data_IF_919774040208
#
_entry.id   IF_919774040208
#
_cell.length_a   1.000
_cell.length_b   1.000
_cell.length_c   1.000
_cell.angle_alpha   90.00
_cell.angle_beta   90.00
_cell.angle_gamma   90.00
#
_symmetry.space_group_name_H-M   'P 1'
#
loop_
_entity.id
_entity.type
_entity.pdbx_description
1 polymer ?
#
# COMPACT_ATOMS: atom_id res chain seq x y z
N UNK A 1 -11.28 -5.25 -8.00
CA UNK A 1 -11.75 -3.89 -8.03
C UNK A 1 -11.09 -2.64 -7.09
N UNK A 2 -10.22 -1.71 -7.53
CA UNK A 2 -9.28 -0.98 -7.17
C UNK A 2 -9.81 0.79 -6.85
N UNK A 3 -9.36 1.49 -5.86
CA UNK A 3 -9.44 3.15 -5.68
C UNK A 3 -8.76 2.93 -4.32
N UNK A 4 -7.64 4.25 -5.41
CA UNK A 4 -6.69 4.39 -4.80
C UNK A 4 -5.63 3.00 -4.29
N UNK A 5 -5.37 3.54 -2.97
CA UNK A 5 -4.65 2.66 -2.14
C UNK A 5 -5.88 1.33 -1.37
N UNK A 6 -6.83 1.35 -1.63
CA UNK A 6 -8.00 0.65 -1.18
C UNK A 6 -8.02 -0.55 -2.42
N UNK A 7 -8.17 -2.06 -2.05
CA UNK A 7 -8.20 -2.99 -3.27
C UNK A 7 -9.77 -3.99 -2.64
N UNK A 8 -9.88 -4.67 -2.81
CA UNK A 8 -10.86 -5.83 -2.75
C UNK A 8 -10.36 -7.32 -2.93
N UNK A 9 -9.82 -8.24 -2.26
CA UNK A 9 -9.55 -9.19 -2.60
C UNK A 9 -10.01 -10.25 -1.66
N UNK A 10 -10.80 -11.66 -2.19
CA UNK A 10 -11.38 -12.50 -0.88
C UNK A 10 -12.07 -12.13 -0.12
N UNK A 11 -12.97 -10.95 -0.91
CA UNK A 11 -14.38 -10.39 -0.37
C UNK A 11 -13.70 -9.72 1.00
N UNK A 12 -12.56 -9.45 1.27
CA UNK A 12 -12.09 -8.56 1.88
C UNK A 12 -11.05 -7.06 1.37
N UNK A 13 -11.68 -5.66 1.99
CA UNK A 13 -10.98 -4.63 1.88
C UNK A 13 -9.60 -4.25 2.25
N UNK A 14 -9.01 -4.19 1.30
CA UNK A 14 -7.26 -4.13 1.57
C UNK A 14 -6.92 -2.45 1.49
N UNK A 15 -6.07 -2.27 2.72
CA UNK A 15 -5.08 -1.15 2.16
C UNK A 15 -3.73 -1.40 1.60
N UNK A 16 -3.33 -1.52 0.77
CA UNK A 16 -2.23 -1.85 0.07
C UNK A 16 -1.98 -2.89 -1.26
N UNK A 17 -0.70 -3.04 -1.70
CA UNK A 17 -1.01 -4.32 -2.32
C UNK A 17 -1.39 -5.81 -1.79
N UNK A 18 -2.44 -6.01 -2.20
CA UNK A 18 -2.58 -7.45 -0.87
C UNK A 18 -2.06 -8.78 -1.15
N UNK A 19 -0.62 -8.31 -2.71
CA UNK A 19 0.49 -9.51 -2.86
C UNK A 19 1.29 -9.56 -1.83
N UNK A 20 1.63 -7.79 -1.35
CA UNK A 20 2.80 -7.77 0.11
C UNK A 20 1.81 -7.19 1.16
N UNK A 21 2.77 -6.56 1.78
CA UNK A 21 2.25 -5.90 3.19
C UNK A 21 1.34 -5.27 2.90
N UNK A 22 0.06 -5.18 3.83
CA UNK A 22 -1.22 -4.58 3.58
C UNK A 22 -2.40 -4.89 5.27
N UNK A 23 -3.07 -3.63 5.08
CA UNK A 23 -3.86 -3.59 6.35
C UNK A 23 -5.59 -4.21 5.75
N UNK A 24 -5.97 -5.35 6.16
CA UNK A 24 -7.31 -5.77 6.22
C UNK A 24 -8.20 -4.88 6.75
N UNK A 25 -9.25 -4.76 6.09
CA UNK A 25 -10.72 -3.75 7.07
C UNK A 25 -11.71 -4.66 6.85
N UNK A 26 -12.19 -5.49 8.10
CA UNK A 26 -13.40 -6.40 8.41
C UNK A 26 -14.21 -5.66 9.35
N UNK A 27 -14.93 -6.65 9.39
CA UNK A 27 -16.64 -5.99 10.38
C UNK A 27 -16.13 -6.07 11.79
N UNK A 28 -15.21 -6.94 11.97
CA UNK A 28 -14.49 -7.28 13.51
C UNK A 28 -13.51 -6.42 13.83
N UNK A 29 -13.04 -5.77 12.86
CA UNK A 29 -11.74 -4.90 12.78
C UNK A 29 -11.09 -4.53 12.07
N UNK A 30 -9.81 -3.53 12.20
CA UNK A 30 -8.67 -3.69 11.80
C UNK A 30 -6.97 -4.61 11.75
N UNK A 31 -7.46 -5.37 10.65
CA UNK A 31 -6.00 -6.27 11.09
C UNK A 31 -4.58 -6.14 10.46
N UNK A 32 -4.02 -5.68 11.05
CA UNK A 32 -2.19 -5.51 10.77
C UNK A 32 -1.88 -6.61 10.51
N UNK A 33 -0.70 -6.65 9.79
CA UNK A 33 0.20 -8.09 9.72
C UNK A 33 1.21 -7.86 11.25
N UNK A 34 1.09 -8.90 11.68
CA UNK A 34 1.71 -9.10 13.12
C UNK A 34 3.31 -8.45 12.65
N UNK A 35 3.59 -7.78 12.63
CA UNK A 35 5.50 -7.62 12.30
C UNK A 35 5.59 -7.30 13.67
N UNK A 36 6.22 -7.84 14.61
CA UNK A 36 6.99 -7.67 15.34
C UNK A 36 8.01 -6.25 15.24
N UNK A 37 7.22 -5.13 15.41
CA UNK A 37 8.66 -3.83 15.27
C UNK A 37 9.65 -4.47 15.80
N UNK A 38 10.90 -5.40 15.44
CA UNK A 38 12.57 -5.19 15.53
C UNK A 38 12.88 -3.84 15.58
N UNK A 39 12.88 -3.47 17.27
CA UNK A 39 13.18 -2.13 17.60
C UNK A 39 14.98 -2.07 17.34
N UNK A 40 15.06 -2.75 16.25
CA UNK A 40 16.32 -3.06 15.58
C UNK A 40 15.92 -1.98 14.36
N UNK A 41 15.34 -1.44 14.20
CA UNK A 41 15.24 -0.65 12.61
C UNK A 41 15.19 0.90 12.54
N UNK A 42 15.36 1.65 13.81
CA UNK A 42 16.26 3.02 14.22
C UNK A 42 17.70 2.31 14.46
N UNK A 43 18.39 1.37 13.69
CA UNK A 43 19.56 2.06 13.29
C UNK A 43 19.76 2.89 12.43
N UNK A 44 20.50 4.02 13.55
CA UNK A 44 21.29 5.13 13.63
C UNK A 44 22.12 4.82 12.12
N UNK A 45 21.78 5.26 10.92
CA UNK A 45 22.48 5.38 9.93
C UNK A 45 23.63 6.50 10.87
N UNK A 46 24.34 5.63 11.40
CA UNK A 46 25.58 6.34 12.05
C UNK A 46 26.46 5.86 10.57
N UNK A 47 26.85 7.65 10.46
CA UNK A 47 28.26 8.14 10.06
C UNK A 47 29.05 7.02 9.87
N UNK A 48 28.99 6.22 9.32
CA UNK A 48 30.03 5.36 8.29
C UNK A 48 31.05 6.60 7.43
N UNK A 49 31.09 7.73 8.41
CA UNK A 49 32.61 8.65 7.49
C UNK A 49 33.66 7.35 7.00
N UNK A 50 33.28 7.04 5.60
CA UNK A 50 34.60 6.77 4.99
C UNK A 50 35.22 8.06 4.67
N UNK A 51 36.40 7.64 5.75
CA UNK A 51 37.30 8.57 5.35
C UNK A 51 38.51 7.21 5.25
N UNK A 52 38.15 6.97 3.86
CA UNK A 52 39.57 5.91 3.06
C UNK A 52 40.02 7.04 2.42
N UNK A 53 40.89 7.52 3.35
CA UNK A 53 41.90 8.41 2.95
C UNK A 53 43.10 7.18 2.73
N UNK A 54 42.92 5.99 1.37
CA UNK A 54 43.75 5.05 1.47
C UNK A 54 44.35 5.36 -0.22
N UNK A 55 45.08 6.05 -0.34
CA UNK A 55 46.10 6.46 -1.10
C UNK A 55 46.49 4.75 -1.09
N UNK A 56 46.31 3.97 -2.20
CA UNK A 56 46.86 2.61 -2.61
C UNK A 56 47.07 2.38 -4.03
N UNK A 57 48.25 3.00 -4.44
CA UNK A 57 48.92 2.74 -6.10
C UNK A 57 49.41 1.35 -5.60
N UNK A 58 48.40 0.12 -6.16
CA UNK A 58 49.03 -1.28 -6.60
C UNK A 58 48.26 -1.79 -7.66
N UNK A 59 48.60 -1.79 -8.85
CA UNK A 59 49.05 -2.61 -10.18
C UNK A 59 48.79 -3.72 -9.97
N UNK A 60 47.17 -4.69 -9.94
CA UNK A 60 47.46 -6.11 -10.68
C UNK A 60 46.32 -5.97 -11.77
N UNK A 61 46.77 -5.91 -12.65
CA UNK A 61 46.13 -6.37 -13.89
C UNK A 61 46.31 -7.95 -13.88
N UNK A 62 45.17 -8.46 -13.33
CA UNK A 62 44.53 -9.84 -13.25
C UNK A 62 43.87 -10.28 -14.65
N UNK A 63 44.58 -10.45 -16.13
CA UNK A 63 43.92 -10.51 -17.21
C UNK A 63 43.12 -11.79 -17.73
N UNK A 64 43.36 -13.09 -16.77
CA UNK A 64 42.89 -13.96 -16.54
C UNK A 64 41.69 -14.63 -15.48
N UNK A 65 40.88 -14.07 -15.62
CA UNK A 65 39.71 -15.05 -15.00
C UNK A 65 38.19 -15.64 -16.26
N UNK A 66 38.80 -16.18 -16.75
CA UNK A 66 37.94 -16.82 -17.69
C UNK A 66 37.11 -17.83 -17.15
N UNK A 67 36.69 -18.16 -15.52
CA UNK A 67 35.74 -18.77 -15.35
C UNK A 67 34.74 -18.71 -14.86
N UNK A 68 34.66 -17.34 -14.62
CA UNK A 68 32.61 -17.22 -14.50
C UNK A 68 31.32 -17.66 -15.46
N UNK A 69 31.97 -18.75 -15.92
CA UNK A 69 30.53 -19.65 -16.57
C UNK A 69 29.26 -19.28 -15.48
N UNK A 70 28.49 -18.14 -16.28
CA UNK A 70 26.96 -18.07 -16.00
C UNK A 70 26.63 -19.27 -16.45
N UNK A 71 26.34 -20.06 -15.25
CA UNK A 71 25.48 -21.64 -15.76
C UNK A 71 23.78 -21.28 -16.32
N UNK A 72 24.03 -21.41 -17.34
CA UNK A 72 22.39 -21.42 -18.00
C UNK A 72 21.45 -21.87 -17.50
N UNK A 73 21.06 -22.67 -17.04
CA UNK A 73 20.47 -23.56 -16.60
C UNK A 73 20.95 -23.97 -14.85
N UNK A 74 20.71 -23.04 -14.13
CA UNK A 74 20.55 -22.85 -12.50
C UNK A 74 18.63 -22.97 -12.44
N UNK A 75 18.32 -24.10 -12.13
CA UNK A 75 16.88 -23.83 -12.23
C UNK A 75 16.82 -23.25 -11.32
N UNK A 76 14.96 -22.23 -12.19
CA UNK A 76 14.15 -21.05 -11.60
C UNK A 76 14.30 -21.80 -10.32
N UNK A 77 14.13 -21.65 -9.11
CA UNK A 77 14.36 -22.10 -7.91
C UNK A 77 12.83 -22.17 -7.76
N UNK A 78 11.39 -23.13 -7.61
CA UNK A 78 10.42 -22.98 -7.76
C UNK A 78 10.23 -22.65 -6.32
N UNK A 79 11.03 -22.73 -5.32
CA UNK A 79 10.79 -22.45 -3.87
C UNK A 79 11.43 -20.83 -3.35
N UNK A 80 11.92 -20.07 -4.42
CA UNK A 80 11.90 -18.79 -4.48
C UNK A 80 10.51 -18.43 -4.29
N UNK A 81 9.32 -19.05 -4.02
CA UNK A 81 8.17 -18.40 -3.63
C UNK A 81 8.48 -18.04 -1.69
N UNK A 82 7.92 -16.68 -2.26
CA UNK A 82 8.77 -15.70 -1.05
C UNK A 82 7.77 -16.49 -0.16
N UNK A 83 8.62 -16.51 1.19
CA UNK A 83 8.19 -17.26 2.53
C UNK A 83 6.51 -16.53 2.57
N UNK A 84 5.57 -17.26 2.32
CA UNK A 84 4.34 -16.69 3.05
C UNK A 84 4.44 -16.83 4.40
N UNK A 85 4.56 -14.88 4.49
CA UNK A 85 5.20 -14.70 5.49
C UNK A 85 3.34 -14.65 6.96
N UNK A 86 3.38 -16.04 7.20
CA UNK A 86 2.36 -16.33 7.55
C UNK A 86 2.48 -15.70 9.51
N UNK A 87 2.97 -14.67 8.95
CA UNK A 87 2.56 -13.78 10.28
C UNK A 87 1.54 -13.84 10.96
N UNK A 88 1.10 -13.63 12.40
CA UNK A 88 -0.21 -14.02 12.80
C UNK A 88 -0.44 -12.29 12.55
N UNK A 89 -1.75 -12.15 11.89
CA UNK A 89 -2.73 -10.84 12.13
C UNK A 89 -3.10 -10.42 13.72
N UNK A 90 -2.81 -9.52 13.66
CA UNK A 90 -3.25 -8.58 15.08
C UNK A 90 -4.58 -7.84 14.70
N UNK A 91 -5.47 -7.79 15.49
CA UNK A 91 -6.50 -7.67 15.39
C UNK A 91 -7.00 -6.71 15.97
N UNK A 92 -6.87 -5.32 15.46
CA UNK A 92 -7.92 -4.36 16.92
C UNK A 92 -9.15 -3.96 16.48
N UNK A 93 -9.31 -4.11 17.20
CA UNK A 93 -11.07 -4.28 17.07
C UNK A 93 -11.91 -2.65 17.07
N UNK A 94 -12.73 -2.01 16.66
CA UNK A 94 -13.16 -0.72 16.17
C UNK A 94 -13.55 0.04 17.15
N UNK A 95 -13.88 -0.55 18.25
CA UNK A 95 -14.15 0.30 19.69
C UNK A 95 -12.83 0.70 20.21
N UNK A 96 -11.78 0.30 20.40
CA UNK A 96 -10.98 0.43 20.50
C UNK A 96 -9.67 1.61 19.71
N UNK A 97 -10.06 1.66 18.33
CA UNK A 97 -9.38 2.21 17.27
C UNK A 97 -10.06 3.94 17.84
N UNK A 98 -9.35 5.22 17.85
CA UNK A 98 -9.33 6.52 17.97
C UNK A 98 -9.22 7.11 16.35
N UNK A 99 -8.15 6.17 15.34
CA UNK A 99 -8.48 6.91 14.15
C UNK A 99 -7.35 5.85 13.57
N UNK A 100 -7.89 6.00 12.03
CA UNK A 100 -7.17 5.22 10.80
C UNK A 100 -6.74 6.53 9.75
N UNK A 101 -5.30 6.63 9.47
CA UNK A 101 -4.50 7.56 9.25
C UNK A 101 -3.74 6.92 7.54
N UNK A 102 -3.50 7.77 6.49
CA UNK A 102 -2.72 6.80 5.02
C UNK A 102 -2.28 8.05 4.85
N UNK A 103 -0.59 7.58 5.01
CA UNK A 103 0.31 9.16 4.51
C UNK A 103 0.81 8.28 3.05
N UNK A 104 0.19 8.51 2.26
CA UNK A 104 0.19 8.16 0.68
C UNK A 104 0.68 8.83 -0.33
N UNK A 105 1.49 8.54 -1.15
CA UNK A 105 1.81 9.77 -1.93
C UNK A 105 0.77 10.18 -3.04
N UNK A 106 0.25 11.51 -2.97
CA UNK A 106 -0.88 11.44 -3.64
C UNK A 106 -0.68 12.58 -5.11
N UNK A 107 -1.24 11.93 -6.58
CA UNK A 107 -0.76 12.57 -7.59
C UNK A 107 -2.49 13.41 -8.33
N UNK A 108 -2.59 14.45 -9.29
CA UNK A 108 -3.73 15.12 -9.47
C UNK A 108 -4.25 13.89 -10.83
N UNK A 109 -3.46 13.37 -11.88
CA UNK A 109 -3.62 12.74 -12.81
C UNK A 109 -4.51 10.98 -12.38
N UNK A 110 -4.90 11.10 -13.06
CA UNK A 110 -6.48 10.24 -12.87
C UNK A 110 -5.77 8.96 -13.29
N UNK A 111 -4.76 8.44 -13.94
CA UNK A 111 -4.13 7.31 -14.75
C UNK A 111 -2.92 7.16 -13.81
N UNK A 112 -2.82 7.09 -13.14
CA UNK A 112 -1.11 7.38 -12.84
C UNK A 112 -0.10 5.82 -13.56
N UNK A 113 -0.76 5.00 -13.31
CA UNK A 113 0.21 3.70 -14.01
C UNK A 113 0.19 3.77 -15.33
N UNK A 114 -1.13 4.21 -16.23
CA UNK A 114 -1.33 4.39 -17.52
C UNK A 114 -0.42 5.41 -17.90
N UNK A 115 0.31 6.20 -17.00
CA UNK A 115 1.30 7.65 -17.17
C UNK A 115 2.87 7.03 -17.18
N UNK A 116 2.66 5.98 -16.08
CA UNK A 116 3.85 5.30 -15.86
C UNK A 116 4.39 4.12 -17.05
N UNK A 117 3.48 3.10 -17.82
CA UNK A 117 3.34 2.74 -18.60
C UNK A 117 3.79 3.19 -19.93
N UNK A 118 3.32 4.42 -19.96
CA UNK A 118 3.64 5.18 -21.37
C UNK A 118 5.30 5.42 -21.21
N UNK A 119 5.31 6.43 -20.32
CA UNK A 119 6.83 6.22 -19.93
C UNK A 119 8.15 5.53 -20.29
N UNK A 120 7.19 4.34 -19.58
CA UNK A 120 8.54 3.29 -19.66
C UNK A 120 8.33 2.81 -21.21
N UNK A 121 7.38 2.47 -21.69
CA UNK A 121 7.63 2.45 -23.45
C UNK A 121 8.02 3.11 -23.78
N UNK A 122 8.02 4.42 -23.81
CA UNK A 122 8.91 5.98 -24.14
C UNK A 122 10.27 5.56 -24.32
N UNK A 123 11.02 5.12 -22.70
CA UNK A 123 12.34 5.32 -22.48
C UNK A 123 13.03 4.24 -22.33
N UNK A 124 11.90 2.65 -22.55
CA UNK A 124 12.79 1.76 -23.78
C UNK A 124 12.68 1.63 -24.93
N UNK A 125 12.20 2.85 -26.00
CA UNK A 125 12.52 3.00 -27.12
C UNK A 125 14.03 3.40 -27.16
N UNK A 126 14.64 4.03 -26.10
CA UNK A 126 16.30 4.22 -26.05
C UNK A 126 16.92 3.68 -25.78
N UNK A 127 16.21 2.23 -25.13
CA UNK A 127 17.55 1.31 -24.80
C UNK A 127 17.88 1.97 -22.84
N UNK A 128 17.16 2.57 -22.21
CA UNK A 128 16.64 2.77 -21.17
C UNK A 128 16.42 1.29 -20.51
N UNK A 129 16.32 1.01 -19.32
CA UNK A 129 15.53 0.40 -18.80
C UNK A 129 15.22 0.73 -17.43
N UNK A 130 13.79 1.33 -17.48
CA UNK A 130 13.37 1.73 -16.43
C UNK A 130 12.25 1.01 -16.10
N UNK A 131 12.34 0.80 -15.06
CA UNK A 131 10.90 -0.12 -13.40
C UNK A 131 10.33 0.83 -12.72
N UNK A 132 9.03 0.79 -13.20
CA UNK A 132 7.97 1.38 -12.34
C UNK A 132 8.15 1.01 -10.52
N UNK A 133 8.73 1.92 -10.06
CA UNK A 133 8.53 1.44 -8.50
C UNK A 133 7.32 1.65 -7.99
N UNK A 134 6.74 0.98 -6.50
CA UNK A 134 5.81 0.98 -5.69
C UNK A 134 5.78 2.15 -5.20
N UNK A 135 4.06 2.62 -5.11
CA UNK A 135 4.19 3.94 -4.39
C UNK A 135 3.90 3.40 -2.38
N UNK A 136 4.72 2.84 -2.23
CA UNK A 136 4.54 1.81 -0.92
C UNK A 136 4.52 3.40 0.27
N UNK A 137 3.81 3.02 1.14
CA UNK A 137 2.84 4.28 2.07
C UNK A 137 2.23 3.41 3.14
N UNK A 138 2.29 4.45 4.24
CA UNK A 138 2.38 4.40 5.78
C UNK A 138 0.57 4.25 6.20
N UNK A 139 0.34 3.50 7.00
CA UNK A 139 -1.28 3.40 7.49
C UNK A 139 -0.67 3.39 9.14
N UNK A 140 -1.38 4.40 9.40
CA UNK A 140 -1.39 4.85 10.90
C UNK A 140 -2.41 4.06 11.72
N UNK A 141 -2.47 3.33 12.91
CA UNK A 141 -3.63 2.83 13.29
C UNK A 141 -3.68 3.69 14.69
N UNK A 142 -4.07 4.42 15.21
CA UNK A 142 -4.37 5.14 16.56
C UNK A 142 -5.33 4.38 17.11
N UNK A 143 -4.83 3.82 18.65
CA UNK A 143 -5.61 3.36 20.18
C UNK A 143 -5.26 4.00 21.04
N UNK A 144 -6.26 3.79 22.11
CA UNK A 144 -5.89 4.60 23.10
C UNK A 144 -4.44 3.96 23.89
N UNK A 145 -3.64 2.94 23.64
CA UNK A 145 -2.96 2.18 24.09
C UNK A 145 -1.58 2.89 23.38
N UNK A 146 -1.45 3.26 22.13
CA UNK A 146 -0.37 4.15 21.21
C UNK A 146 -0.96 4.42 19.56
N UNK A 147 0.10 4.97 19.22
CA UNK A 147 0.02 4.86 17.60
C UNK A 147 0.73 3.46 16.65
N UNK A 148 -0.03 2.26 16.16
CA UNK A 148 0.97 1.39 15.37
C UNK A 148 1.30 2.01 13.72
N UNK A 149 2.28 1.94 13.67
CA UNK A 149 2.56 2.62 11.97
C UNK A 149 2.62 0.74 10.73
N UNK A 150 2.30 0.85 9.99
CA UNK A 150 1.85 -0.44 9.31
C UNK A 150 2.62 0.51 7.79
N UNK A 151 3.62 -0.68 7.06
CA UNK A 151 4.61 0.45 5.77
C UNK A 151 3.51 -0.71 4.96
N UNK A 152 2.90 -0.15 3.73
CA UNK A 152 2.30 -1.33 3.30
C UNK A 152 2.55 -1.18 1.92
N UNK A 153 3.07 -2.29 1.25
CA UNK A 153 3.15 -2.37 -0.39
C UNK A 153 2.44 -1.60 -1.13
N UNK A 154 3.20 -0.54 -1.70
CA UNK A 154 1.83 0.37 -2.90
C UNK A 154 1.87 -0.31 -3.84
N UNK A 155 1.00 0.09 -4.87
CA UNK A 155 0.48 -0.55 -6.40
C UNK A 155 2.17 0.23 -6.81
N UNK A 156 2.39 -0.22 -8.04
CA UNK A 156 3.25 0.29 -9.48
C UNK A 156 2.58 1.50 -9.68
N UNK A 157 3.41 2.76 -9.67
CA UNK A 157 3.29 3.81 -10.36
C UNK A 157 3.63 5.22 -8.97
N UNK A 158 3.66 6.39 -9.72
CA UNK A 158 4.01 7.52 -8.18
C UNK A 158 3.03 8.10 -7.82
N UNK A 159 2.40 7.11 -6.98
CA UNK A 159 0.93 8.02 -6.05
C UNK A 159 -0.46 7.93 -6.95
N UNK A 160 -1.39 8.18 -6.09
CA UNK A 160 -2.77 7.72 -5.75
C UNK A 160 -3.57 8.71 -6.53
N UNK A 161 -4.11 8.58 -7.17
CA UNK A 161 -5.33 9.88 -7.66
C UNK A 161 -5.96 10.15 -6.24
N UNK A 162 -5.96 11.88 -6.52
CA UNK A 162 -6.51 12.45 -5.19
C UNK A 162 -7.60 12.24 -4.59
N UNK A 163 -8.63 12.75 -5.81
CA UNK A 163 -9.96 12.57 -5.30
C UNK A 163 -10.15 11.17 -4.64
N UNK A 164 -10.07 9.74 -5.28
CA UNK A 164 -10.01 9.06 -4.96
C UNK A 164 -9.59 8.38 -2.91
N UNK A 165 -8.25 8.80 -3.16
CA UNK A 165 -7.34 9.22 -1.61
C UNK A 165 -8.48 9.36 -0.67
N UNK A 166 -8.83 10.87 -0.77
CA UNK A 166 -9.68 11.69 0.25
C UNK A 166 -10.43 10.86 0.21
N UNK A 167 -11.78 10.31 -0.83
CA UNK A 167 -13.14 9.59 -0.25
C UNK A 167 -12.16 7.98 0.39
N UNK A 168 -11.67 7.64 0.37
CA UNK A 168 -11.04 6.62 1.11
C UNK A 168 -11.03 7.03 2.70
N UNK A 169 -9.85 7.95 2.43
CA UNK A 169 -9.55 8.64 3.89
C UNK A 169 -11.05 9.32 4.78
N UNK A 170 -11.83 9.72 3.57
CA UNK A 170 -13.13 10.39 4.70
C UNK A 170 -13.97 8.78 4.88
N UNK A 171 -13.82 7.69 4.29
CA UNK A 171 -14.98 6.63 4.99
C UNK A 171 -13.65 6.35 5.93
N UNK A 172 -12.18 5.76 5.96
CA UNK A 172 -11.81 5.50 7.58
C UNK A 172 -12.62 6.42 8.78
N UNK A 173 -12.53 7.36 8.52
CA UNK A 173 -12.91 7.85 9.44
C UNK A 173 -14.23 8.08 9.87
N UNK A 174 -15.63 7.76 8.90
CA UNK A 174 -17.35 7.50 9.24
C UNK A 174 -16.61 6.10 9.78
N UNK A 175 -16.11 5.42 9.22
CA UNK A 175 -16.01 3.75 9.99
C UNK A 175 -15.41 3.39 11.29
N UNK A 176 -14.65 4.66 11.64
CA UNK A 176 -14.10 4.81 13.05
C UNK A 176 -15.28 5.60 13.81
N UNK A 177 -15.71 6.65 13.21
CA UNK A 177 -16.73 6.94 14.26
C UNK A 177 -18.28 6.71 14.22
N UNK A 178 -18.68 5.75 12.94
CA UNK A 178 -20.17 5.33 13.10
C UNK A 178 -20.21 3.57 13.01
N UNK A 179 -20.42 2.90 14.00
CA UNK A 179 -20.43 1.37 13.84
C UNK A 179 -21.54 0.83 13.04
N UNK A 180 -22.68 1.24 13.04
CA UNK A 180 -23.78 1.45 11.65
C UNK A 180 -23.10 0.88 10.34
N UNK A 181 -22.19 2.01 10.00
CA UNK A 181 -21.75 1.93 8.36
C UNK A 181 -20.54 0.93 8.41
N UNK A 182 -20.47 -0.03 9.62
CA UNK A 182 -19.26 -0.89 9.54
C UNK A 182 -19.99 -2.45 8.87
N UNK A 183 -20.89 -2.48 8.40
CA UNK A 183 -21.74 -3.64 7.65
C UNK A 183 -21.38 -3.58 6.66
N UNK A 184 -21.05 -2.57 5.89
CA UNK A 184 -20.50 -2.75 4.19
C UNK A 184 -19.70 -3.35 4.58
N UNK A 185 -18.43 -3.31 5.04
CA UNK A 185 -17.60 -4.58 5.04
C UNK A 185 -17.32 -5.64 4.61
N UNK A 186 -18.98 -6.18 5.08
CA UNK A 186 -19.41 -7.84 4.38
C UNK A 186 -19.46 -7.35 3.35
N UNK A 187 -19.92 -6.37 2.44
CA UNK A 187 -19.76 -6.28 0.94
C UNK A 187 -18.96 -5.69 0.46
N UNK A 188 -17.34 -5.46 0.49
CA UNK A 188 -16.85 -4.40 0.01
C UNK A 188 -16.50 -3.91 -1.32
N UNK A 189 -17.22 -4.94 -2.39
CA UNK A 189 -17.15 -4.33 -3.46
C UNK A 189 -18.09 -3.50 -4.18
N UNK A 190 -19.68 -3.36 -3.41
CA UNK A 190 -20.54 -2.74 -3.30
C UNK A 190 -19.99 -0.83 -3.01
N UNK A 191 -19.62 -1.35 -1.74
CA UNK A 191 -18.84 -0.27 -1.28
C UNK A 191 -17.81 0.73 -2.10
N UNK A 192 -16.42 0.14 -2.76
CA UNK A 192 -15.97 0.48 -3.34
C UNK A 192 -16.75 1.20 -5.03
N UNK A 193 -17.88 0.55 -5.27
CA UNK A 193 -18.81 1.30 -6.18
C UNK A 193 -18.98 2.21 -5.72
N UNK A 194 -19.63 2.45 -4.83
CA UNK A 194 -20.14 3.69 -4.35
C UNK A 194 -19.42 4.99 -3.91
N UNK A 195 -18.06 4.18 -3.48
CA UNK A 195 -16.64 5.38 -3.19
C UNK A 195 -16.26 5.68 -4.53
N UNK A 196 -16.36 4.97 -5.65
CA UNK A 196 -15.53 5.16 -7.04
C UNK A 196 -16.56 6.43 -7.42
N UNK A 197 -17.92 6.26 -7.25
CA UNK A 197 -18.99 7.30 -8.05
C UNK A 197 -19.30 8.50 -7.22
N UNK A 198 -18.99 8.72 -6.06
CA UNK A 198 -18.48 9.64 -5.16
C UNK A 198 -17.02 10.39 -5.28
N UNK A 199 -16.48 9.66 -5.54
CA UNK A 199 -14.99 9.94 -5.75
C UNK A 199 -14.71 11.08 -7.52
N UNK A 200 -15.39 10.34 -8.45
CA UNK A 200 -15.99 11.48 -9.65
C UNK A 200 -16.82 12.19 -9.74
N UNK A 201 -17.31 12.44 -8.71
CA UNK A 201 -18.34 13.73 -8.54
C UNK A 201 -17.49 15.04 -7.76
N UNK A 202 -16.24 14.49 -7.06
CA UNK A 202 -15.51 15.75 -6.52
C UNK A 202 -15.96 16.34 -5.53
N UNK A 203 -16.45 15.86 -4.51
CA UNK A 203 -16.89 16.73 -3.35
C UNK A 203 -15.92 17.55 -2.64
N UNK A 204 -16.25 18.62 -2.02
CA UNK A 204 -15.25 19.56 -1.17
C UNK A 204 -14.79 18.61 0.09
N UNK A 205 -13.81 19.41 0.37
CA UNK A 205 -12.60 18.21 1.79
C UNK A 205 -14.21 18.34 2.52
N UNK A 206 -14.92 19.33 2.80
CA UNK A 206 -15.17 19.32 4.19
C UNK A 206 -16.69 18.90 4.18
N UNK A 207 -17.27 18.40 3.09
CA UNK A 207 -18.39 17.76 3.19
C UNK A 207 -18.77 16.37 2.48
N UNK A 208 -17.06 16.01 2.52
CA UNK A 208 -17.09 14.78 1.59
C UNK A 208 -17.09 13.56 3.13
N UNK A 209 -17.46 13.78 4.22
CA UNK A 209 -17.35 12.64 5.33
C UNK A 209 -18.87 12.56 5.75
N UNK A 210 -19.74 13.53 5.15
CA UNK A 210 -21.39 13.67 5.08
C UNK A 210 -21.73 13.20 4.54
N UNK A 211 -21.34 13.51 2.90
CA UNK A 211 -21.41 12.91 1.62
C UNK A 211 -21.55 11.27 1.55
N UNK A 212 -20.27 11.07 1.98
CA UNK A 212 -20.01 9.43 2.44
C UNK A 212 -20.89 9.02 3.34
N UNK A 213 -21.13 9.13 4.65
CA UNK A 213 -22.53 9.20 5.37
C UNK A 213 -23.50 8.56 4.79
N UNK A 214 -24.53 10.19 3.76
CA UNK A 214 -25.32 9.67 3.05
C UNK A 214 -25.71 9.17 2.09
N UNK A 215 -24.31 8.40 1.64
CA UNK A 215 -24.50 8.08 0.43
C UNK A 215 -24.73 6.29 1.12
N UNK A 216 -23.64 5.80 2.65
CA UNK A 216 -24.05 4.82 2.96
C UNK A 216 -25.28 4.09 3.58
N UNK A 217 -26.30 5.30 3.86
CA UNK A 217 -27.17 4.97 4.29
C UNK A 217 -28.31 5.14 3.55
N UNK A 218 -27.94 5.40 2.06
CA UNK A 218 -29.01 5.74 1.03
C UNK A 218 -29.15 4.38 -0.07
N UNK A 219 -27.40 4.02 -0.03
CA UNK A 219 -27.40 3.12 -1.05
C UNK A 219 -27.51 1.24 0.16
N UNK A 220 -28.94 1.37 0.32
CA UNK A 220 -28.92 -0.46 1.10
C UNK A 220 -28.57 -1.07 0.33
N UNK A 221 -27.32 -1.94 1.19
CA UNK A 221 -27.03 -2.88 0.47
C UNK A 221 -27.61 -3.76 0.48
N UNK A 222 -27.65 -3.68 -1.63
CA UNK A 222 -28.62 -4.83 -2.24
C UNK A 222 -28.31 -6.32 -1.38
N UNK A 223 -29.10 -6.56 -0.42
CA UNK A 223 -28.93 -8.00 0.40
C UNK A 223 -29.01 -8.90 -0.63
N UNK A 224 -27.50 -9.45 -1.14
CA UNK A 224 -27.84 -10.22 -1.66
C UNK A 224 -28.73 -11.67 -2.17
N UNK A 225 -29.61 -11.32 -3.03
CA UNK A 225 -30.46 -12.61 -3.45
C UNK A 225 -29.86 -13.27 -3.73
#
# INVERSE_FOLDING_TARGET
MRLAHANVRGGVLCLGDPGGLHVRLRPDGVHTPGWKATEDGVGDEDDQDYEDEGDGDDDWDDPDDPGSSEDPDAPDDPDAQQPALASPWVVTAWRDLAAVEVDAPLTRWRYPGVLSTVVAAVVGTVGIEWYPEGAAFDVEVTTAGGVEVVRCDGFAGRGYWEPHARVVEALLRVLVSEPSTRGWLSTPGDLLAVLSTLARRGPSADALADEVRSALLHAAPEASR
#
